data_IF_525091151236
#
_entry.id   IF_525091151236
#
_cell.length_a   1.000
_cell.length_b   1.000
_cell.length_c   1.000
_cell.angle_alpha   90.00
_cell.angle_beta   90.00
_cell.angle_gamma   90.00
#
_symmetry.space_group_name_H-M   'P 1'
#
loop_
_entity.id
_entity.type
_entity.pdbx_description
1 polymer ?
#
# COMPACT_ATOMS: atom_id res chain seq x y z
N UNK A 1 -6.18 0.60 -0.49
CA UNK A 1 -7.61 0.12 -0.94
C UNK A 1 -7.56 -1.44 -0.72
N UNK A 2 -8.87 -2.68 -1.02
CA UNK A 2 -8.16 -4.00 -1.58
C UNK A 2 -7.45 -4.29 -2.40
N UNK A 3 -7.03 -3.38 -3.26
CA UNK A 3 -6.05 -3.94 -4.27
C UNK A 3 -4.88 -3.09 -4.28
N UNK A 4 -4.69 -2.44 -3.36
CA UNK A 4 -3.43 -1.86 -3.48
C UNK A 4 -3.22 -1.00 -2.12
N UNK A 5 -1.88 -0.37 -1.67
CA UNK A 5 -1.20 0.83 -1.17
C UNK A 5 -0.44 1.72 -1.73
N UNK A 6 -0.94 2.78 -1.75
CA UNK A 6 0.06 3.92 -2.08
C UNK A 6 1.05 4.45 -0.73
N UNK A 7 2.10 4.96 -1.09
CA UNK A 7 3.28 4.98 -0.31
C UNK A 7 3.87 6.31 -0.43
N UNK A 8 4.55 7.46 0.25
CA UNK A 8 5.22 8.30 -0.46
C UNK A 8 6.78 7.89 0.84
N UNK A 9 7.90 8.68 -0.33
CA UNK A 9 8.84 8.80 0.43
C UNK A 9 9.67 9.69 -0.26
N UNK A 10 10.83 10.41 0.41
CA UNK A 10 11.82 11.40 0.56
C UNK A 10 12.55 10.60 -1.13
N UNK A 11 12.87 12.02 -1.96
CA UNK A 11 13.96 11.78 -2.96
C UNK A 11 15.13 11.48 -2.31
N UNK A 12 15.32 12.04 -1.19
CA UNK A 12 16.99 11.78 -0.49
C UNK A 12 16.79 10.59 -0.08
N UNK A 13 15.59 9.63 0.12
CA UNK A 13 16.19 8.06 1.06
C UNK A 13 16.73 7.20 -0.20
N UNK A 14 16.80 7.75 -1.57
CA UNK A 14 17.23 6.74 -2.32
C UNK A 14 16.53 5.59 -3.14
N UNK A 15 15.47 5.81 -2.79
CA UNK A 15 14.11 4.62 -3.13
C UNK A 15 14.58 4.54 -4.89
N UNK A 16 15.45 3.26 -5.09
CA UNK A 16 15.27 3.01 -6.92
C UNK A 16 14.21 1.98 -7.29
N UNK A 17 12.98 1.90 -6.94
CA UNK A 17 12.09 0.46 -7.01
C UNK A 17 12.08 1.88 -8.78
N UNK A 18 12.02 0.53 -10.02
CA UNK A 18 11.36 0.55 -11.12
C UNK A 18 9.61 0.16 -11.32
N UNK A 19 8.77 0.73 -12.43
CA UNK A 19 7.70 0.12 -12.20
C UNK A 19 7.87 -1.41 -12.85
N UNK A 20 6.41 -1.94 -12.36
CA UNK A 20 6.35 -3.88 -12.55
C UNK A 20 7.71 -4.38 -11.30
N UNK A 21 8.79 -3.61 -10.69
CA UNK A 21 9.32 -4.17 -9.44
C UNK A 21 8.51 -4.93 -8.84
N UNK A 22 8.69 -6.27 -8.28
CA UNK A 22 8.05 -7.16 -7.27
C UNK A 22 8.64 -6.76 -5.78
N UNK A 23 7.70 -6.71 -4.78
CA UNK A 23 8.13 -6.37 -3.79
C UNK A 23 7.19 -7.00 -2.43
N UNK A 24 7.81 -7.19 -1.13
CA UNK A 24 7.36 -7.75 -0.31
C UNK A 24 6.87 -6.68 0.99
N UNK A 25 5.05 -6.35 1.03
CA UNK A 25 4.72 -5.52 1.57
C UNK A 25 4.18 -5.63 2.86
N UNK A 26 4.91 -4.97 4.19
CA UNK A 26 4.81 -4.86 5.23
C UNK A 26 3.38 -4.05 5.82
N UNK A 27 2.13 -4.17 5.95
CA UNK A 27 1.11 -3.97 6.28
C UNK A 27 0.64 -4.18 7.56
N UNK A 28 0.51 -3.32 8.36
CA UNK A 28 0.42 -2.89 9.67
C UNK A 28 -1.33 -2.21 9.70
N UNK A 29 -2.10 -3.37 9.86
CA UNK A 29 -3.82 -3.59 10.16
C UNK A 29 -4.20 -3.33 11.87
N UNK A 30 -4.69 -2.25 12.18
CA UNK A 30 -5.07 -2.51 13.92
C UNK A 30 -3.68 -3.67 14.36
N UNK A 31 -4.45 -4.78 15.33
CA UNK A 31 -3.26 -5.07 15.92
C UNK A 31 -2.54 -6.44 15.22
N UNK A 32 -2.37 -6.09 14.33
CA UNK A 32 -2.06 -7.47 13.35
C UNK A 32 -1.15 -6.79 11.91
N UNK A 33 -0.01 -7.78 11.67
CA UNK A 33 0.99 -7.08 10.30
C UNK A 33 0.62 -8.41 9.31
N UNK A 34 0.22 -8.19 8.19
CA UNK A 34 0.21 -8.74 7.02
C UNK A 34 1.52 -8.20 6.07
N UNK A 35 1.70 -9.81 5.76
CA UNK A 35 3.16 -9.39 4.67
C UNK A 35 2.47 -9.41 3.31
N UNK A 36 1.92 -8.76 2.63
CA UNK A 36 1.60 -9.52 0.94
C UNK A 36 2.58 -9.37 -0.29
N UNK A 37 2.80 -9.83 -0.97
CA UNK A 37 3.46 -10.06 -2.55
C UNK A 37 2.53 -8.50 -2.86
N UNK A 38 3.55 -7.47 -3.86
CA UNK A 38 2.49 -6.93 -4.82
C UNK A 38 4.25 -6.51 -5.76
N UNK A 39 3.32 -5.53 -6.85
CA UNK A 39 4.49 -5.05 -7.46
C UNK A 39 3.69 -3.14 -8.09
N UNK A 40 5.04 -2.27 -7.78
CA UNK A 40 4.96 -1.01 -8.29
C UNK A 40 4.00 -0.70 -9.58
N UNK A 41 3.51 -0.18 -9.67
CA UNK A 41 2.17 -0.52 -10.79
C UNK A 41 2.56 1.10 -11.33
N UNK A 42 2.66 2.08 -10.03
CA UNK A 42 3.16 3.84 -10.93
C UNK A 42 3.86 4.42 -9.47
N UNK A 43 4.94 5.05 -9.91
CA UNK A 43 5.64 6.13 -9.67
C UNK A 43 5.91 7.22 -10.67
N UNK A 44 5.61 8.43 -9.83
CA UNK A 44 5.73 9.35 -10.20
C UNK A 44 6.41 10.56 -8.94
N UNK A 45 7.80 11.68 -9.66
CA UNK A 45 8.25 12.68 -8.82
C UNK A 45 7.10 14.08 -8.28
N UNK A 46 6.87 13.85 -7.15
CA UNK A 46 5.67 15.44 -6.68
C UNK A 46 6.48 16.18 -5.54
N UNK A 47 6.65 17.60 -6.19
CA UNK A 47 7.87 18.17 -5.33
C UNK A 47 8.96 17.38 -5.12
N UNK A 48 9.34 17.01 -3.69
CA UNK A 48 10.39 16.69 -2.74
C UNK A 48 10.02 14.80 -2.42
N UNK A 49 8.84 14.77 -3.29
CA UNK A 49 8.30 13.13 -3.24
C UNK A 49 8.30 12.45 -3.91
N UNK A 50 9.04 10.87 -4.15
CA UNK A 50 8.56 9.53 -4.43
C UNK A 50 6.50 9.56 -4.38
N UNK A 51 6.04 9.59 -4.96
CA UNK A 51 4.95 8.94 -5.06
C UNK A 51 4.47 7.98 -5.44
N UNK A 52 3.81 6.89 -4.54
CA UNK A 52 4.36 5.11 -5.68
C UNK A 52 2.72 4.36 -5.37
N UNK A 53 2.65 3.82 -6.17
CA UNK A 53 1.20 3.09 -6.12
C UNK A 53 1.77 1.49 -6.35
N UNK A 54 1.22 0.56 -5.31
CA UNK A 54 1.38 -0.78 -5.25
C UNK A 54 0.06 -1.41 -5.30
N UNK A 55 0.33 -2.48 -6.18
CA UNK A 55 -0.56 -3.45 -6.44
C UNK A 55 -0.33 -4.55 -5.52
N UNK A 56 -1.06 -5.27 -5.22
CA UNK A 56 -1.14 -6.62 -4.44
C UNK A 56 -1.05 -8.11 -5.58
N UNK A 57 -0.60 -8.57 -5.18
CA UNK A 57 -0.75 -10.25 -6.56
C UNK A 57 -1.58 -10.57 -6.40
N UNK A 58 -1.98 -10.86 -4.80
CA UNK A 58 -3.15 -11.43 -4.36
C UNK A 58 -3.15 -11.13 -3.14
N UNK A 59 -4.20 -11.54 -2.72
CA UNK A 59 -5.02 -10.83 -1.00
C UNK A 59 -5.59 -12.03 -0.83
N UNK A 60 -5.22 -13.04 0.34
CA UNK A 60 -5.63 -14.16 1.35
C UNK A 60 -6.99 -14.05 1.96
N UNK A 61 -8.15 -14.49 1.45
CA UNK A 61 -9.31 -14.30 1.92
C UNK A 61 -9.44 -13.55 3.39
N UNK A 62 -8.41 -14.56 4.12
CA UNK A 62 -8.69 -13.55 5.52
C UNK A 62 -7.84 -12.16 6.08
N UNK A 63 -6.91 -12.08 5.47
CA UNK A 63 -6.46 -10.76 4.99
C UNK A 63 -7.73 -9.60 4.74
N UNK A 64 -8.02 -10.38 3.40
CA UNK A 64 -9.37 -8.85 2.63
C UNK A 64 -10.57 -8.95 3.96
N UNK A 65 -11.01 -9.77 4.59
CA UNK A 65 -11.98 -9.67 5.29
C UNK A 65 -11.62 -8.85 6.37
N UNK A 66 -10.34 -8.58 7.05
CA UNK A 66 -9.80 -7.78 7.94
C UNK A 66 -9.60 -6.36 7.69
N UNK A 67 -9.06 -6.22 6.12
CA UNK A 67 -8.56 -5.41 5.55
C UNK A 67 -10.01 -4.30 4.85
N UNK A 68 -10.87 -5.53 4.49
CA UNK A 68 -12.03 -4.23 3.85
C UNK A 68 -12.76 -4.19 5.34
N UNK A 69 -12.96 -4.72 6.46
CA UNK A 69 -13.74 -3.97 7.57
C UNK A 69 -12.61 -2.56 8.06
N UNK A 70 -11.20 -2.91 7.87
CA UNK A 70 -10.93 -1.47 8.14
C UNK A 70 -10.84 -0.49 6.93
N UNK A 71 -10.64 -0.40 6.50
CA UNK A 71 -11.50 0.49 5.13
C UNK A 71 -12.54 0.76 5.30
N UNK A 72 -13.51 0.19 5.72
CA UNK A 72 -15.10 0.81 5.85
C UNK A 72 -14.66 1.64 7.27
N UNK A 73 -14.27 1.05 7.98
CA UNK A 73 -14.37 1.91 9.86
C UNK A 73 -13.48 3.91 9.23
N UNK A 74 -12.16 3.32 8.57
CA UNK A 74 -11.47 4.52 8.19
C UNK A 74 -12.60 5.88 7.25
N UNK A 75 -13.19 5.30 6.24
CA UNK A 75 -14.26 6.14 5.55
C UNK A 75 -15.71 6.40 5.99
N UNK A 76 -15.84 5.59 6.94
CA UNK A 76 -16.52 6.15 8.58
C UNK A 76 -16.37 7.24 9.18
N UNK A 77 -15.15 7.49 9.80
CA UNK A 77 -14.55 8.29 10.45
C UNK A 77 -14.03 9.24 9.80
N UNK A 78 -13.34 9.39 8.38
CA UNK A 78 -13.10 10.38 7.82
C UNK A 78 -14.85 11.74 7.02
N UNK A 79 -15.64 11.11 7.25
CA UNK A 79 -16.95 11.48 7.31
C UNK A 79 -17.05 12.68 8.00
N UNK A 80 -16.95 13.03 8.90
CA UNK A 80 -17.25 13.59 9.89
C UNK A 80 -16.24 14.47 10.20
#
# INVERSE_FOLDING_TARGET
SLGGVAASAYRSDGFRFTEQDRVLIRLPVQDEVFFLTGRLVRKFLREENWEMGFAFDAVPGFVEKVLGAFIRRQEMAGRQ
#
